data_IF_893298038046
#
_entry.id   IF_893298038046
#
_cell.length_a   1.000
_cell.length_b   1.000
_cell.length_c   1.000
_cell.angle_alpha   90.00
_cell.angle_beta   90.00
_cell.angle_gamma   90.00
#
_symmetry.space_group_name_H-M   'P 1'
#
loop_
_entity.id
_entity.type
_entity.pdbx_description
1 polymer ?
#
# COMPACT_ATOMS: atom_id res chain seq x y z
N UNK A 1 27.82 42.00 -78.80
CA UNK A 1 28.41 41.43 -77.15
C UNK A 1 27.50 41.71 -76.29
N UNK A 2 25.86 41.10 -75.68
CA UNK A 2 25.30 41.00 -75.17
C UNK A 2 24.96 39.75 -74.16
N UNK A 3 25.82 38.52 -73.80
CA UNK A 3 25.47 37.19 -73.44
C UNK A 3 26.39 37.89 -71.66
N UNK A 4 26.67 38.36 -71.48
CA UNK A 4 27.59 38.37 -69.99
C UNK A 4 27.40 39.33 -69.12
N UNK A 5 26.55 40.19 -69.20
CA UNK A 5 25.39 40.67 -68.45
C UNK A 5 24.61 40.37 -68.02
N UNK A 6 24.05 39.56 -68.53
CA UNK A 6 22.48 38.64 -68.00
C UNK A 6 22.83 37.42 -67.04
N UNK A 7 24.36 36.68 -67.45
CA UNK A 7 24.51 35.84 -66.41
C UNK A 7 25.21 36.46 -65.26
N UNK A 8 25.66 37.76 -64.91
CA UNK A 8 26.24 37.88 -64.07
C UNK A 8 24.95 38.71 -62.96
N UNK A 9 23.54 38.97 -63.53
CA UNK A 9 22.46 38.93 -63.23
C UNK A 9 21.48 38.43 -62.44
N UNK A 10 21.74 36.70 -63.69
CA UNK A 10 21.16 35.77 -62.99
C UNK A 10 21.74 35.66 -62.22
N UNK A 11 23.11 35.53 -61.44
CA UNK A 11 23.75 34.80 -60.52
C UNK A 11 23.09 35.47 -59.02
N UNK A 12 23.50 36.90 -59.33
CA UNK A 12 23.22 37.81 -58.10
C UNK A 12 21.61 37.17 -57.79
N UNK A 13 20.62 37.37 -59.09
CA UNK A 13 19.01 37.24 -58.39
C UNK A 13 19.29 35.58 -57.69
N UNK A 14 19.90 34.72 -58.26
CA UNK A 14 19.95 33.33 -57.45
C UNK A 14 20.39 33.67 -56.06
N UNK A 15 21.41 34.28 -55.64
CA UNK A 15 21.85 34.64 -54.62
C UNK A 15 21.20 34.98 -53.71
N UNK A 16 20.24 36.48 -54.05
CA UNK A 16 19.22 37.34 -53.11
C UNK A 16 17.97 35.58 -52.72
N UNK A 17 17.65 34.88 -53.82
CA UNK A 17 16.45 33.92 -53.35
C UNK A 17 17.11 33.40 -52.89
N UNK A 18 18.31 32.51 -52.71
CA UNK A 18 18.73 31.60 -51.89
C UNK A 18 19.32 32.37 -50.26
N UNK A 19 19.20 33.38 -50.52
CA UNK A 19 19.44 34.27 -48.96
C UNK A 19 18.00 34.24 -48.21
N UNK A 20 16.91 34.69 -48.90
CA UNK A 20 15.85 34.84 -48.26
C UNK A 20 14.85 33.34 -48.18
N UNK A 21 15.13 32.48 -48.88
CA UNK A 21 14.68 30.80 -48.85
C UNK A 21 15.47 30.84 -47.21
N UNK A 22 16.51 30.93 -46.92
CA UNK A 22 17.21 30.45 -45.73
C UNK A 22 16.76 31.42 -44.92
N UNK A 23 16.58 32.42 -44.69
CA UNK A 23 15.87 33.26 -43.57
C UNK A 23 14.40 32.98 -43.32
N UNK A 24 14.17 32.33 -44.42
CA UNK A 24 12.17 31.88 -44.11
C UNK A 24 12.37 30.70 -43.22
N UNK A 25 13.14 29.77 -43.68
CA UNK A 25 13.74 28.24 -43.19
C UNK A 25 14.01 28.47 -42.04
N UNK A 26 15.14 29.58 -41.75
CA UNK A 26 15.37 29.69 -40.10
C UNK A 26 14.76 30.28 -38.95
N UNK A 27 14.00 31.45 -39.86
CA UNK A 27 12.70 31.72 -39.31
C UNK A 27 11.55 30.74 -38.93
N UNK A 28 11.29 30.00 -40.14
CA UNK A 28 10.43 28.70 -39.30
C UNK A 28 10.86 28.11 -38.71
N UNK A 29 11.83 27.32 -38.59
CA UNK A 29 12.38 26.58 -37.61
C UNK A 29 12.70 26.22 -36.39
N UNK A 30 12.55 28.51 -36.43
CA UNK A 30 13.09 28.78 -34.74
C UNK A 30 11.37 29.17 -34.55
N UNK A 31 10.82 29.61 -35.02
CA UNK A 31 9.43 29.83 -35.12
C UNK A 31 8.42 28.36 -34.54
N UNK A 32 9.07 27.49 -34.89
CA UNK A 32 8.14 26.06 -34.67
C UNK A 32 8.85 25.14 -33.89
N UNK A 33 10.13 25.65 -33.16
CA UNK A 33 11.29 24.86 -32.11
C UNK A 33 10.36 24.25 -31.11
N UNK A 34 9.38 25.55 -30.35
CA UNK A 34 8.57 25.41 -28.99
C UNK A 34 7.30 24.44 -29.51
N UNK A 35 6.74 24.66 -31.20
CA UNK A 35 5.18 24.00 -30.45
C UNK A 35 5.13 22.89 -30.79
N UNK A 36 4.68 22.17 -29.26
CA UNK A 36 4.44 20.71 -29.25
C UNK A 36 4.66 19.96 -27.76
N UNK A 37 6.23 21.14 -27.01
CA UNK A 37 6.53 20.29 -26.45
C UNK A 37 5.68 21.03 -24.68
N UNK A 38 4.71 19.93 -24.39
CA UNK A 38 4.58 20.24 -22.89
C UNK A 38 5.48 20.79 -21.92
N UNK A 39 4.57 21.89 -21.40
CA UNK A 39 5.41 22.88 -20.41
C UNK A 39 5.90 22.45 -19.32
N UNK A 40 5.95 21.03 -18.99
CA UNK A 40 5.73 20.00 -18.00
C UNK A 40 7.63 19.30 -17.48
N UNK A 41 8.66 19.58 -18.68
CA UNK A 41 9.86 19.67 -18.11
C UNK A 41 10.63 20.29 -16.94
N UNK A 42 10.39 19.77 -15.55
CA UNK A 42 11.21 20.47 -14.39
C UNK A 42 12.60 19.97 -15.22
N UNK A 43 13.31 21.67 -15.23
CA UNK A 43 14.45 21.43 -15.62
C UNK A 43 15.24 21.16 -14.42
N UNK A 44 16.48 20.53 -14.22
CA UNK A 44 17.04 20.23 -12.87
C UNK A 44 17.51 21.32 -11.99
N UNK A 45 17.97 22.52 -12.73
CA UNK A 45 18.19 23.87 -11.95
C UNK A 45 16.76 24.44 -11.35
N UNK A 46 15.35 24.20 -11.82
CA UNK A 46 14.49 24.59 -11.22
C UNK A 46 14.09 23.17 -10.55
N UNK A 47 14.11 22.51 -10.69
CA UNK A 47 13.85 20.97 -9.28
C UNK A 47 14.79 21.99 -7.91
N UNK A 48 16.22 22.09 -8.11
CA UNK A 48 17.36 22.26 -7.02
C UNK A 48 17.07 23.76 -6.92
N UNK A 49 16.31 24.44 -7.28
CA UNK A 49 15.96 25.90 -6.68
C UNK A 49 14.53 26.07 -5.97
N UNK A 50 13.70 25.11 -6.30
CA UNK A 50 12.74 24.80 -5.77
C UNK A 50 12.57 23.75 -4.08
N UNK A 51 13.87 22.65 -4.33
CA UNK A 51 14.33 22.00 -3.38
C UNK A 51 15.21 22.90 -2.30
N UNK A 52 15.71 24.08 -2.26
CA UNK A 52 16.66 24.48 -1.62
C UNK A 52 15.35 25.97 -1.01
N UNK A 53 14.62 25.95 -1.67
CA UNK A 53 13.24 27.26 -1.17
C UNK A 53 12.57 26.14 -0.19
N UNK A 54 12.69 24.65 -0.13
CA UNK A 54 11.80 23.96 0.33
C UNK A 54 13.16 23.33 2.10
N UNK A 55 14.37 23.59 1.76
CA UNK A 55 15.17 23.67 3.19
C UNK A 55 15.34 24.83 3.63
N UNK A 56 14.96 25.80 2.96
CA UNK A 56 14.77 27.83 3.66
C UNK A 56 13.93 27.89 4.31
N UNK A 57 12.80 27.13 4.47
CA UNK A 57 11.27 26.75 5.00
C UNK A 57 11.93 26.23 6.16
N UNK A 58 12.63 25.84 6.60
CA UNK A 58 12.62 24.72 7.86
C UNK A 58 13.52 24.97 8.97
N UNK A 59 12.64 25.38 10.15
CA UNK A 59 13.19 25.73 11.14
C UNK A 59 13.97 24.23 11.93
N UNK A 60 14.83 24.23 11.78
CA UNK A 60 15.82 23.43 12.71
C UNK A 60 16.17 23.24 14.31
N UNK A 61 15.49 23.10 15.51
CA UNK A 61 15.80 22.50 16.25
C UNK A 61 16.42 21.75 16.68
N UNK A 62 17.67 21.28 16.98
CA UNK A 62 18.65 20.83 17.38
C UNK A 62 17.90 20.57 18.65
N UNK A 63 17.14 19.80 19.28
CA UNK A 63 17.35 19.30 20.87
C UNK A 63 18.65 18.44 21.30
N UNK A 64 18.78 18.41 22.52
CA UNK A 64 19.38 17.34 22.96
C UNK A 64 18.95 16.17 23.07
N UNK A 65 19.63 15.03 22.52
CA UNK A 65 18.95 13.81 22.23
C UNK A 65 18.61 13.27 24.78
N UNK A 66 17.86 13.07 25.10
CA UNK A 66 17.69 12.63 25.87
C UNK A 66 17.61 11.48 25.81
N UNK A 67 18.74 11.16 26.26
CA UNK A 67 19.44 9.38 26.73
C UNK A 67 18.09 8.28 27.91
N UNK A 68 17.05 8.43 27.40
CA UNK A 68 16.38 7.63 28.15
C UNK A 68 17.12 5.96 27.61
N UNK A 69 17.07 5.16 28.73
CA UNK A 69 17.82 3.93 28.90
C UNK A 69 16.66 3.14 28.11
N UNK A 70 17.06 2.65 26.64
CA UNK A 70 16.93 1.61 26.09
C UNK A 70 17.06 0.35 26.74
N UNK A 71 15.87 -0.33 27.16
CA UNK A 71 16.67 -1.45 27.68
C UNK A 71 17.22 -2.60 26.32
N UNK A 72 18.37 -2.98 26.41
CA UNK A 72 18.32 -3.84 25.50
C UNK A 72 17.98 -5.14 25.41
N UNK A 73 17.90 -5.44 27.08
CA UNK A 73 16.81 -6.67 27.00
C UNK A 73 15.88 -6.55 25.83
N UNK A 74 16.29 -7.76 25.09
CA UNK A 74 15.28 -8.20 24.06
C UNK A 74 13.40 -8.24 25.01
N UNK A 75 12.58 -7.41 25.00
CA UNK A 75 11.48 -7.31 25.28
C UNK A 75 10.51 -8.46 25.00
N UNK A 76 10.64 -9.36 25.75
CA UNK A 76 9.62 -10.95 25.81
C UNK A 76 8.75 -10.13 25.02
N UNK A 77 8.53 -11.17 23.36
CA UNK A 77 7.56 -10.24 22.80
C UNK A 77 5.97 -10.64 23.90
N UNK A 78 6.00 -12.14 24.14
CA UNK A 78 4.68 -12.50 25.15
C UNK A 78 5.00 -11.11 26.32
N UNK A 79 5.80 -10.56 26.57
CA UNK A 79 5.66 -9.09 27.73
C UNK A 79 5.34 -8.16 27.62
N UNK A 80 5.45 -8.18 26.28
CA UNK A 80 5.76 -6.43 25.28
C UNK A 80 3.90 -7.06 24.96
N UNK A 81 3.30 -8.02 24.62
CA UNK A 81 2.06 -7.66 23.52
C UNK A 81 0.91 -7.25 25.16
N UNK A 82 0.20 -6.98 24.38
CA UNK A 82 -1.01 -6.43 25.60
C UNK A 82 -1.74 -7.63 26.23
N UNK A 83 -2.59 -7.49 27.12
CA UNK A 83 -3.35 -8.62 27.51
C UNK A 83 -4.80 -9.33 26.25
N UNK A 84 -4.93 -10.46 26.27
CA UNK A 84 -5.92 -10.71 25.21
C UNK A 84 -7.25 -10.07 25.25
N UNK A 85 -7.70 -9.54 26.79
CA UNK A 85 -9.02 -8.86 26.70
C UNK A 85 -9.25 -7.78 26.05
N UNK A 86 -8.00 -6.96 25.32
CA UNK A 86 -7.63 -5.62 24.41
C UNK A 86 -7.98 -6.16 23.51
N UNK A 87 -8.72 -7.43 22.89
CA UNK A 87 -9.16 -8.05 21.85
C UNK A 87 -9.87 -8.81 22.20
N UNK A 88 -11.65 -8.09 22.53
CA UNK A 88 -12.62 -9.25 22.99
C UNK A 88 -13.06 -9.66 21.49
N UNK A 89 -13.52 -11.00 22.21
CA UNK A 89 -14.60 -11.93 21.04
C UNK A 89 -15.33 -10.84 20.39
N UNK A 90 -15.80 -11.42 19.38
CA UNK A 90 -17.02 -10.17 18.51
C UNK A 90 -18.07 -11.25 18.45
N UNK A 91 -17.80 -12.99 18.57
CA UNK A 91 -19.15 -13.88 18.61
C UNK A 91 -18.38 -14.67 19.52
N UNK A 92 -19.12 -14.93 20.42
CA UNK A 92 -19.00 -15.64 21.52
C UNK A 92 -19.63 -17.25 21.67
N UNK A 93 -18.88 -17.67 22.57
CA UNK A 93 -19.81 -19.51 22.05
C UNK A 93 -20.47 -19.64 23.40
N UNK A 94 -21.32 -20.41 22.44
CA UNK A 94 -22.81 -20.43 23.91
C UNK A 94 -22.43 -21.90 24.11
N UNK A 95 -21.51 -22.78 24.15
CA UNK A 95 -21.74 -23.97 24.58
C UNK A 95 -19.73 -24.30 24.95
N UNK A 96 -19.79 -24.91 25.76
CA UNK A 96 -18.19 -25.61 25.81
C UNK A 96 -17.42 -26.45 25.09
N UNK A 97 -18.57 -26.77 24.27
CA UNK A 97 -18.27 -27.32 22.63
C UNK A 97 -18.07 -26.55 21.75
N UNK A 98 -16.38 -26.09 21.73
CA UNK A 98 -16.30 -24.78 20.80
C UNK A 98 -14.48 -24.78 20.04
N UNK A 99 -14.28 -23.71 18.82
CA UNK A 99 -13.20 -24.07 18.03
C UNK A 99 -13.63 -22.29 18.85
N UNK A 100 -12.35 -21.41 18.98
CA UNK A 100 -11.79 -19.94 18.84
C UNK A 100 -11.14 -20.00 17.90
N UNK A 101 -11.37 -19.19 16.93
CA UNK A 101 -10.90 -18.77 15.78
C UNK A 101 -10.88 -17.12 15.86
N UNK A 102 -9.21 -16.98 15.52
CA UNK A 102 -8.50 -15.60 15.08
C UNK A 102 -8.43 -15.51 13.97
N UNK A 103 -9.34 -14.10 13.36
CA UNK A 103 -9.64 -13.90 12.04
C UNK A 103 -8.80 -12.26 12.03
N UNK A 104 -8.33 -12.05 10.88
CA UNK A 104 -8.03 -10.80 10.37
C UNK A 104 -8.96 -9.59 10.18
N UNK A 105 -8.84 -8.34 10.78
CA UNK A 105 -10.60 -6.70 10.95
C UNK A 105 -10.89 -7.05 9.42
N UNK A 106 -10.42 -7.56 8.54
CA UNK A 106 -11.20 -7.73 6.82
C UNK A 106 -12.66 -7.98 6.74
N UNK A 107 -12.39 -9.09 7.49
CA UNK A 107 -13.29 -10.69 7.56
C UNK A 107 -14.23 -10.48 8.94
N UNK A 108 -13.75 -9.22 10.02
CA UNK A 108 -14.39 -8.89 11.22
C UNK A 108 -14.55 -7.68 11.19
N UNK A 109 -14.97 -7.08 10.60
CA UNK A 109 -15.30 -5.57 10.44
C UNK A 109 -16.79 -5.90 10.84
N UNK A 110 -17.70 -4.14 10.04
CA UNK A 110 -19.09 -4.48 9.97
C UNK A 110 -19.46 -4.46 8.80
N UNK A 111 -21.00 -4.66 9.10
CA UNK A 111 -21.54 -4.98 7.40
C UNK A 111 -20.97 -5.77 6.13
N UNK A 112 -20.74 -5.35 5.48
CA UNK A 112 -20.59 -6.37 4.25
C UNK A 112 -18.76 -6.85 4.66
N UNK A 113 -17.91 -6.04 5.80
CA UNK A 113 -16.49 -6.50 6.33
C UNK A 113 -16.70 -7.67 7.03
N UNK A 114 -17.89 -8.04 7.61
CA UNK A 114 -18.16 -8.19 9.09
C UNK A 114 -18.91 -9.92 8.67
N UNK A 115 -18.35 -10.19 7.41
CA UNK A 115 -18.89 -11.38 6.74
C UNK A 115 -18.95 -12.82 7.87
N UNK A 116 -17.65 -12.96 8.12
CA UNK A 116 -17.35 -14.13 9.31
C UNK A 116 -18.07 -14.24 10.27
N UNK A 117 -18.38 -12.85 11.04
CA UNK A 117 -19.10 -12.62 11.74
C UNK A 117 -20.57 -12.87 11.82
N UNK A 118 -21.36 -13.03 10.79
CA UNK A 118 -22.48 -13.15 10.47
C UNK A 118 -22.41 -14.69 10.44
N UNK A 119 -21.55 -15.51 9.75
CA UNK A 119 -21.47 -16.91 9.07
C UNK A 119 -21.21 -17.55 10.20
N UNK A 120 -20.63 -17.39 11.53
CA UNK A 120 -20.07 -17.76 13.00
C UNK A 120 -21.45 -17.58 13.81
N UNK A 121 -22.28 -16.36 13.52
CA UNK A 121 -23.65 -16.27 14.39
C UNK A 121 -24.56 -17.13 13.86
N UNK A 122 -24.79 -17.53 12.41
CA UNK A 122 -25.11 -18.01 11.70
C UNK A 122 -25.47 -19.78 12.02
N UNK A 123 -23.96 -20.21 12.42
CA UNK A 123 -23.66 -21.45 12.88
C UNK A 123 -23.55 -21.84 13.49
N UNK A 124 -23.55 -20.58 14.81
CA UNK A 124 -24.04 -21.27 16.37
C UNK A 124 -25.65 -21.26 16.33
N UNK A 125 -26.62 -20.21 15.52
CA UNK A 125 -27.94 -20.62 15.94
C UNK A 125 -28.67 -21.99 15.44
N UNK A 126 -27.03 -22.66 14.07
CA UNK A 126 -27.96 -23.70 13.75
C UNK A 126 -28.08 -24.96 14.56
N UNK A 127 -27.54 -24.67 15.51
CA UNK A 127 -27.64 -26.33 16.64
C UNK A 127 -26.90 -27.34 15.96
N UNK A 128 -25.96 -26.73 15.10
CA UNK A 128 -24.99 -27.94 14.44
C UNK A 128 -24.22 -28.83 15.43
N UNK A 129 -24.09 -30.23 15.50
CA UNK A 129 -24.01 -31.16 16.52
C UNK A 129 -22.46 -31.91 16.19
N UNK A 130 -21.50 -32.56 16.81
CA UNK A 130 -20.54 -32.65 16.94
C UNK A 130 -19.86 -33.68 17.60
N UNK A 131 -20.03 -34.81 17.42
CA UNK A 131 -20.46 -36.51 18.69
C UNK A 131 -21.81 -36.03 19.72
N UNK A 132 -22.32 -35.80 19.31
CA UNK A 132 -24.17 -35.34 20.18
C UNK A 132 -24.07 -34.20 20.90
N UNK A 133 -23.14 -33.73 20.63
CA UNK A 133 -23.21 -31.92 21.43
C UNK A 133 -22.89 -30.97 20.43
N UNK A 134 -23.63 -30.20 20.99
CA UNK A 134 -23.75 -28.78 19.74
C UNK A 134 -22.46 -27.73 20.38
N UNK A 135 -22.13 -27.93 19.11
CA UNK A 135 -20.87 -27.38 18.36
C UNK A 135 -21.13 -25.74 18.14
N UNK A 136 -20.22 -25.00 18.61
CA UNK A 136 -20.04 -23.18 18.36
C UNK A 136 -18.88 -22.91 17.85
N UNK A 137 -18.96 -21.47 17.73
CA UNK A 137 -17.65 -20.93 16.83
C UNK A 137 -17.54 -19.89 17.79
N UNK A 138 -16.24 -19.54 18.28
CA UNK A 138 -16.06 -18.03 18.72
C UNK A 138 -15.25 -17.29 18.20
N UNK A 139 -15.65 -15.97 17.69
CA UNK A 139 -14.98 -15.20 16.70
C UNK A 139 -14.19 -14.09 17.55
N UNK A 140 -12.58 -14.04 17.16
CA UNK A 140 -11.57 -13.18 17.28
C UNK A 140 -11.05 -12.10 16.72
N UNK A 141 -11.92 -10.58 16.33
CA UNK A 141 -10.67 -9.81 15.52
C UNK A 141 -9.54 -9.55 15.58
N UNK A 142 -8.35 -9.81 15.20
CA UNK A 142 -7.10 -9.45 15.46
C UNK A 142 -6.17 -8.91 14.12
N UNK A 143 -5.65 -7.87 14.01
CA UNK A 143 -4.91 -7.76 12.65
C UNK A 143 -3.53 -9.02 12.51
N UNK A 144 -3.67 -9.45 11.35
CA UNK A 144 -2.84 -10.87 11.35
C UNK A 144 -1.17 -10.62 11.85
N UNK A 145 -0.75 -10.02 11.80
CA UNK A 145 0.41 -9.53 12.47
C UNK A 145 0.38 -9.76 14.04
N UNK A 146 -0.37 -9.24 15.07
CA UNK A 146 -0.43 -8.88 16.42
C UNK A 146 -0.84 -10.22 16.21
N UNK A 147 -1.76 -11.02 15.47
CA UNK A 147 -2.46 -12.35 15.60
C UNK A 147 -1.56 -13.70 15.79
N UNK A 148 -0.07 -12.94 15.22
CA UNK A 148 0.90 -14.02 14.97
C UNK A 148 1.85 -13.90 15.90
N UNK A 149 1.88 -13.06 16.26
CA UNK A 149 2.70 -12.59 17.60
C UNK A 149 2.34 -13.41 18.46
N UNK A 150 0.87 -12.82 19.18
CA UNK A 150 0.26 -14.03 20.32
C UNK A 150 0.50 -15.60 19.97
N UNK A 151 0.27 -16.06 18.78
CA UNK A 151 0.34 -17.53 18.21
C UNK A 151 1.69 -17.90 18.52
N UNK A 152 3.03 -17.31 18.47
CA UNK A 152 4.50 -17.61 18.13
C UNK A 152 5.19 -17.27 19.45
N UNK A 153 4.55 -16.41 20.09
CA UNK A 153 5.26 -16.10 21.12
C UNK A 153 4.55 -16.79 22.29
N UNK A 154 3.24 -17.64 22.52
CA UNK A 154 2.66 -18.63 23.04
C UNK A 154 2.11 -17.95 24.40
N UNK A 155 1.62 -16.07 24.09
CA UNK A 155 1.11 -15.87 25.04
C UNK A 155 0.07 -15.75 25.41
N UNK A 156 -1.24 -16.23 24.35
CA UNK A 156 -2.29 -16.62 23.45
C UNK A 156 -3.07 -17.82 22.14
N UNK A 157 -3.64 -18.63 22.32
CA UNK A 157 -3.37 -19.76 21.62
C UNK A 157 -4.59 -19.82 20.75
N UNK A 158 -5.24 -19.63 19.63
CA UNK A 158 -6.60 -19.64 19.42
C UNK A 158 -6.64 -21.04 18.97
N UNK A 159 -7.71 -21.96 18.64
CA UNK A 159 -7.75 -23.04 18.12
C UNK A 159 -7.46 -23.00 16.47
N UNK A 160 -7.58 -22.47 16.21
CA UNK A 160 -7.54 -22.08 14.51
C UNK A 160 -7.36 -20.50 14.20
N UNK A 161 -6.80 -20.24 12.80
CA UNK A 161 -6.44 -19.16 12.64
C UNK A 161 -7.17 -18.83 10.89
N UNK A 162 -7.40 -17.63 10.86
CA UNK A 162 -7.23 -17.38 9.27
C UNK A 162 -6.97 -15.74 9.31
N UNK A 163 -5.66 -15.77 8.37
CA UNK A 163 -4.85 -14.44 8.07
C UNK A 163 -5.50 -13.90 7.13
N UNK A 164 -5.53 -12.49 7.00
CA UNK A 164 -4.92 -11.93 5.46
C UNK A 164 -4.60 -12.59 4.46
N UNK A 165 -3.84 -13.15 5.07
CA UNK A 165 -2.95 -14.32 3.68
C UNK A 165 -2.32 -15.55 4.33
N UNK A 166 -2.39 -16.05 3.50
CA UNK A 166 -1.02 -17.59 3.84
C UNK A 166 0.19 -17.19 4.36
N UNK A 167 0.93 -16.00 4.27
CA UNK A 167 2.08 -15.62 4.60
C UNK A 167 2.50 -15.83 6.10
N UNK A 168 1.10 -15.37 6.69
CA UNK A 168 1.48 -15.59 8.48
C UNK A 168 1.52 -16.95 8.66
N UNK A 169 0.75 -17.64 8.00
CA UNK A 169 0.84 -18.92 8.53
C UNK A 169 2.28 -19.63 8.26
N UNK A 170 3.09 -19.42 7.13
CA UNK A 170 4.36 -20.05 6.78
C UNK A 170 5.55 -19.02 8.12
N UNK A 171 4.77 -18.08 7.93
CA UNK A 171 5.65 -17.16 9.67
C UNK A 171 5.42 -17.68 10.83
N UNK A 172 4.13 -18.54 11.17
CA UNK A 172 4.15 -19.15 12.26
C UNK A 172 5.00 -20.27 12.09
N UNK A 173 5.12 -21.18 11.15
CA UNK A 173 5.67 -22.21 10.71
C UNK A 173 7.46 -22.12 11.03
N UNK A 174 7.74 -21.19 10.43
CA UNK A 174 8.95 -20.79 10.66
C UNK A 174 9.70 -20.25 11.81
N UNK A 175 8.52 -19.98 12.86
CA UNK A 175 9.24 -19.47 14.06
C UNK A 175 9.16 -20.78 14.98
N UNK A 176 8.71 -22.33 14.26
CA UNK A 176 8.86 -23.25 15.13
C UNK A 176 7.46 -23.74 15.83
N UNK A 177 6.36 -22.69 15.52
CA UNK A 177 5.41 -23.43 15.92
C UNK A 177 4.14 -24.20 15.28
N UNK A 178 3.80 -25.28 15.19
CA UNK A 178 3.54 -26.25 14.42
C UNK A 178 2.08 -26.00 14.22
N UNK A 179 1.80 -25.95 13.01
CA UNK A 179 0.28 -25.84 12.48
C UNK A 179 0.19 -26.79 11.22
N UNK A 180 -0.79 -26.57 11.12
CA UNK A 180 -1.84 -27.05 10.06
C UNK A 180 -2.62 -26.44 9.44
N UNK A 181 -2.99 -26.61 7.22
CA UNK A 181 -3.37 -26.00 7.01
C UNK A 181 -5.07 -27.13 6.94
N UNK A 182 -5.94 -26.13 7.28
CA UNK A 182 -7.27 -26.89 6.87
C UNK A 182 -7.93 -26.17 5.96
N UNK A 183 -7.55 -24.89 5.02
CA UNK A 183 -8.32 -24.77 4.18
C UNK A 183 -7.37 -23.89 3.43
N UNK A 184 -6.95 -23.85 2.18
CA UNK A 184 -6.70 -22.75 1.86
C UNK A 184 -6.67 -21.25 1.47
N UNK A 185 -8.18 -21.07 1.45
CA UNK A 185 -8.64 -20.11 1.31
C UNK A 185 -10.37 -19.29 1.67
N UNK A 186 -11.16 -18.99 2.54
CA UNK A 186 -12.06 -18.76 3.51
C UNK A 186 -12.79 -17.62 1.94
N UNK A 187 -12.17 -16.89 2.07
CA UNK A 187 -12.51 -15.74 0.87
C UNK A 187 -11.66 -15.30 0.50
N UNK A 188 -11.91 -14.76 -0.93
CA UNK A 188 -10.60 -14.04 -1.81
C UNK A 188 -10.71 -12.29 -1.49
N UNK A 189 -9.70 -11.28 -1.51
CA UNK A 189 -9.37 -10.11 -1.99
C UNK A 189 -8.68 -9.73 -2.74
N UNK A 190 -8.70 -8.47 -3.58
CA UNK A 190 -8.48 -7.79 -4.83
C UNK A 190 -7.69 -6.58 -4.17
N UNK A 191 -6.29 -6.23 -4.25
CA UNK A 191 -6.17 -4.79 -3.85
C UNK A 191 -6.41 -3.64 -4.39
N UNK A 192 -6.68 -2.82 -3.81
CA UNK A 192 -7.08 -1.75 -4.72
C UNK A 192 -7.12 -0.42 -3.80
N UNK A 193 -6.59 0.74 -4.39
CA UNK A 193 -6.84 1.99 -4.06
C UNK A 193 -7.94 2.39 -3.80
N UNK A 194 -8.93 2.84 -2.76
CA UNK A 194 -9.81 3.50 -2.31
C UNK A 194 -9.71 5.03 -2.51
N UNK A 195 -10.43 6.25 -2.99
CA UNK A 195 -9.94 7.68 -3.18
C UNK A 195 -11.60 7.83 -2.50
N UNK A 196 -11.74 9.25 -1.86
CA UNK A 196 -12.93 9.48 -1.17
C UNK A 196 -13.35 10.52 -2.36
N UNK A 197 -14.77 10.25 -2.77
CA UNK A 197 -15.62 11.13 -3.60
C UNK A 197 -15.15 12.40 -3.84
N UNK A 198 -14.85 12.86 -2.93
CA UNK A 198 -14.68 14.39 -2.87
C UNK A 198 -12.86 14.91 -2.90
N UNK A 199 -12.40 13.80 -3.34
CA UNK A 199 -11.06 13.70 -3.77
C UNK A 199 -10.63 13.24 -5.12
N UNK A 200 -12.15 12.82 -5.86
CA UNK A 200 -11.72 12.62 -7.32
C UNK A 200 -12.13 13.31 -8.16
N UNK A 201 -13.75 13.96 -7.67
CA UNK A 201 -14.08 14.74 -8.28
C UNK A 201 -13.52 16.08 -8.09
#
# INVERSE_FOLDING_TARGET
>A
MNGKNNSIRAIIILGVIGVLVFAIIYGGISATKNVGKSKTVVTAEKAIKTMNKLYDDIDVSTETPRKVPVSLEAASVKEALPEISKYPAQVDNTTDTYVEIFSSTEKTGEGKDGWLIDMANAFNSSGAQVGGKTATVRIRGIASGTGTDYITSGKYLPDAFTPSNELWGKMIEAQGTKINLVEDRLTGNVAGVLMSKTKYN
#
